data_IF_424566377079
#
_entry.id   IF_424566377079
#
_cell.length_a   1.000
_cell.length_b   1.000
_cell.length_c   1.000
_cell.angle_alpha   90.00
_cell.angle_beta   90.00
_cell.angle_gamma   90.00
#
_symmetry.space_group_name_H-M   'P 1'
#
loop_
_entity.id
_entity.type
_entity.pdbx_description
1 polymer ?
#
# COMPACT_ATOMS: atom_id res chain seq x y z
N UNK A 1 -19.10 -15.85 -5.64
CA UNK A 1 -18.52 -16.13 -6.53
C UNK A 1 -16.68 -15.56 -6.04
N UNK A 2 -15.86 -16.90 -6.32
CA UNK A 2 -14.39 -16.10 -6.04
C UNK A 2 -13.69 -15.39 -7.15
N UNK A 3 -13.55 -14.03 -6.51
CA UNK A 3 -12.63 -13.24 -6.99
C UNK A 3 -11.73 -13.36 -8.25
N UNK A 4 -11.89 -12.56 -9.62
CA UNK A 4 -11.14 -13.21 -10.49
C UNK A 4 -9.37 -12.92 -9.80
N UNK A 5 -8.28 -13.63 -10.88
CA UNK A 5 -7.05 -14.02 -10.46
C UNK A 5 -6.56 -13.07 -11.22
N UNK A 6 -5.89 -12.21 -11.16
CA UNK A 6 -4.88 -11.60 -12.05
C UNK A 6 -3.45 -12.08 -12.39
N UNK A 7 -2.54 -12.62 -11.41
CA UNK A 7 -1.26 -12.77 -11.56
C UNK A 7 -1.12 -13.94 -10.08
N UNK A 8 -0.26 -14.77 -10.39
CA UNK A 8 0.51 -15.24 -8.74
C UNK A 8 2.39 -14.84 -8.80
N UNK A 9 2.84 -14.79 -7.82
CA UNK A 9 4.15 -14.71 -8.04
C UNK A 9 4.45 -16.47 -6.61
N UNK A 10 5.80 -16.74 -7.59
CA UNK A 10 6.44 -17.44 -7.21
C UNK A 10 7.88 -17.41 -6.90
N UNK A 11 7.94 -17.95 -5.79
CA UNK A 11 9.45 -18.05 -5.12
C UNK A 11 10.16 -19.48 -5.10
N UNK A 12 11.05 -20.47 -5.56
CA UNK A 12 11.79 -21.67 -5.32
C UNK A 12 10.28 -22.79 -5.24
N UNK A 13 9.17 -22.15 -6.22
CA UNK A 13 8.16 -23.12 -6.66
C UNK A 13 7.02 -22.88 -5.47
N UNK A 14 6.96 -21.94 -4.60
CA UNK A 14 6.12 -21.99 -3.64
C UNK A 14 5.21 -20.83 -3.82
N UNK A 15 4.07 -20.27 -4.21
CA UNK A 15 3.24 -19.23 -4.42
C UNK A 15 3.69 -18.18 -2.92
N UNK A 16 3.88 -16.85 -3.09
CA UNK A 16 4.23 -16.16 -2.16
C UNK A 16 3.35 -15.30 -2.19
N UNK A 17 2.62 -14.87 -3.15
CA UNK A 17 1.44 -13.55 -3.48
C UNK A 17 0.52 -13.85 -4.04
N UNK A 18 -0.94 -13.59 -3.73
CA UNK A 18 -1.74 -13.60 -5.69
C UNK A 18 -2.26 -12.27 -5.43
N UNK A 19 -2.32 -11.85 -6.79
CA UNK A 19 -3.08 -10.53 -7.15
C UNK A 19 -4.67 -10.96 -7.52
N UNK A 20 -5.53 -10.04 -6.97
CA UNK A 20 -6.93 -10.33 -7.21
C UNK A 20 -7.24 -8.63 -7.66
N UNK A 21 -8.16 -9.14 -8.67
CA UNK A 21 -8.87 -7.87 -9.67
C UNK A 21 -9.87 -7.03 -8.75
N UNK A 22 -10.44 -7.32 -7.86
CA UNK A 22 -11.29 -6.75 -7.04
C UNK A 22 -12.09 -5.63 -7.58
N UNK A 23 -12.73 -5.78 -9.15
CA UNK A 23 -13.78 -5.11 -9.58
C UNK A 23 -14.78 -5.34 -9.73
N UNK A 24 -15.72 -6.40 -9.06
CA UNK A 24 -16.38 -7.35 -8.61
C UNK A 24 -16.98 -6.29 -7.19
N UNK A 25 -15.90 -5.98 -6.78
CA UNK A 25 -16.80 -5.37 -5.31
C UNK A 25 -17.92 -4.52 -5.36
N UNK A 26 -18.30 -4.15 -4.28
CA UNK A 26 -19.64 -3.49 -4.21
C UNK A 26 -18.41 -1.62 -4.30
N UNK A 27 -19.01 -0.98 -4.64
CA UNK A 27 -18.84 0.46 -4.58
C UNK A 27 -17.97 1.28 -3.24
N UNK A 28 -18.97 0.91 -2.17
CA UNK A 28 -18.38 1.41 -0.90
C UNK A 28 -16.92 0.73 -0.68
N UNK A 29 -16.91 -0.59 -1.15
CA UNK A 29 -15.18 -1.75 -0.38
C UNK A 29 -14.19 -1.01 -1.74
N UNK A 30 -14.76 0.02 -2.29
CA UNK A 30 -13.30 0.61 -3.25
C UNK A 30 -12.91 -0.36 -4.13
N UNK A 31 -13.71 -0.59 -5.54
CA UNK A 31 -12.96 -2.07 -6.25
C UNK A 31 -11.62 -1.73 -6.65
N UNK A 32 -10.81 -2.66 -6.33
CA UNK A 32 -9.61 -2.12 -6.93
C UNK A 32 -8.62 -3.52 -6.98
N UNK A 33 -7.76 -3.42 -7.89
CA UNK A 33 -6.38 -4.72 -7.48
C UNK A 33 -5.53 -4.54 -6.22
N UNK A 34 -5.48 -5.80 -5.89
CA UNK A 34 -4.48 -5.51 -4.43
C UNK A 34 -4.02 -7.17 -4.54
N UNK A 35 -3.04 -7.14 -3.94
CA UNK A 35 -2.03 -8.65 -3.41
C UNK A 35 -2.70 -9.32 -2.04
N UNK A 36 -3.52 -10.33 -2.13
CA UNK A 36 -4.01 -10.91 -0.82
C UNK A 36 -4.24 -12.30 -1.58
N UNK A 37 -3.65 -13.24 -0.84
CA UNK A 37 -2.80 -13.13 0.08
C UNK A 37 -1.69 -13.25 -0.17
N UNK A 38 -0.91 -12.92 0.35
CA UNK A 38 0.94 -12.43 0.74
C UNK A 38 1.25 -13.53 1.98
N UNK A 39 1.74 -14.57 1.85
CA UNK A 39 2.77 -15.62 2.37
C UNK A 39 3.86 -15.16 2.93
N UNK A 40 4.70 -15.51 3.78
CA UNK A 40 6.06 -16.09 4.29
C UNK A 40 6.48 -17.53 3.18
N UNK A 41 7.36 -17.59 3.47
CA UNK A 41 7.77 -18.99 2.71
C UNK A 41 7.28 -19.98 3.36
N UNK A 42 7.28 -20.22 4.85
CA UNK A 42 6.73 -21.23 5.84
C UNK A 42 5.20 -20.74 5.82
N UNK A 43 4.57 -20.10 4.89
CA UNK A 43 2.86 -20.27 4.81
C UNK A 43 2.41 -19.33 5.47
N UNK A 44 2.91 -18.44 6.51
CA UNK A 44 2.10 -17.45 7.31
C UNK A 44 1.44 -16.88 6.59
N UNK A 45 0.10 -15.84 6.43
CA UNK A 45 -0.21 -14.99 5.68
C UNK A 45 -0.47 -14.06 6.35
N UNK A 46 0.30 -12.94 6.04
CA UNK A 46 0.53 -11.46 6.47
C UNK A 46 -0.29 -10.24 5.82
N UNK A 47 -1.04 -10.43 5.37
CA UNK A 47 -2.17 -9.43 4.50
C UNK A 47 -3.67 -9.89 5.02
N UNK A 48 -4.56 -9.56 5.29
CA UNK A 48 -6.14 -9.17 5.50
C UNK A 48 -6.63 -8.70 4.50
N UNK A 49 -8.02 -9.12 4.15
CA UNK A 49 -8.73 -8.47 3.02
C UNK A 49 -10.12 -8.45 3.28
N UNK A 50 -11.02 -7.30 3.35
CA UNK A 50 -12.50 -7.49 3.64
C UNK A 50 -12.36 -7.29 5.04
N UNK A 51 -11.61 -7.23 6.46
CA UNK A 51 -11.58 -7.30 7.25
C UNK A 51 -13.40 -7.32 8.30
N UNK A 52 -14.06 -7.61 9.39
CA UNK A 52 -15.01 -7.15 9.83
C UNK A 52 -15.50 -6.12 10.01
N UNK A 53 -13.81 -5.23 10.58
CA UNK A 53 -14.08 -3.76 11.35
C UNK A 53 -14.32 -2.90 10.27
N UNK A 54 -13.05 -3.11 8.65
CA UNK A 54 -13.13 -2.23 8.21
C UNK A 54 -13.43 -3.32 6.52
N UNK A 55 -14.25 -3.47 6.12
CA UNK A 55 -14.41 -4.08 4.93
C UNK A 55 -13.92 -3.91 3.67
N UNK A 56 -13.60 -2.50 3.40
CA UNK A 56 -12.76 -1.49 2.41
C UNK A 56 -11.62 -1.89 2.60
N UNK A 57 -10.90 -2.45 3.83
CA UNK A 57 -9.14 -2.64 3.53
C UNK A 57 -9.09 -4.07 2.61
N UNK A 58 -8.16 -3.76 1.72
CA UNK A 58 -7.68 -5.10 0.26
C UNK A 58 -6.06 -5.01 0.27
N UNK A 59 -6.09 -6.41 1.34
CA UNK A 59 -4.78 -6.71 1.36
C UNK A 59 -3.24 -5.39 0.98
N UNK A 60 -2.74 -5.88 0.60
CA UNK A 60 -1.42 -4.63 -0.02
C UNK A 60 -2.14 -4.39 -1.35
N UNK A 61 -2.59 -2.89 -1.35
CA UNK A 61 -2.60 -2.28 -2.06
C UNK A 61 -2.64 -0.40 -2.38
N UNK A 62 -2.52 0.29 -3.20
CA UNK A 62 -2.78 1.60 -3.64
C UNK A 62 -3.77 1.90 -3.87
N UNK A 63 -4.14 2.97 -3.00
CA UNK A 63 -5.52 3.63 -2.87
C UNK A 63 -5.49 5.28 -2.25
N UNK A 64 -6.59 6.45 -2.54
CA UNK A 64 -6.84 7.37 -1.59
C UNK A 64 -7.91 7.73 -1.63
N UNK A 65 -8.04 8.41 -0.85
CA UNK A 65 -9.66 8.65 0.01
C UNK A 65 -10.09 9.79 -0.61
N UNK A 66 -9.41 10.49 -1.18
CA UNK A 66 -9.96 12.05 -2.07
C UNK A 66 -9.02 12.11 -3.34
N UNK A 67 -9.63 11.82 -4.08
CA UNK A 67 -8.97 12.10 -6.17
C UNK A 67 -9.99 12.72 -6.67
N UNK A 68 -9.42 14.06 -6.37
CA UNK A 68 -10.48 15.33 -7.31
C UNK A 68 -11.90 15.03 -6.93
N UNK A 69 -12.06 14.92 -5.54
CA UNK A 69 -13.25 14.81 -4.52
C UNK A 69 -13.82 13.42 -4.71
N UNK A 70 -13.58 12.23 -5.23
CA UNK A 70 -13.64 10.84 -5.47
C UNK A 70 -13.27 10.05 -3.82
N UNK A 71 -13.61 8.71 -3.75
CA UNK A 71 -13.38 8.38 -2.84
C UNK A 71 -13.03 6.97 -3.46
N UNK A 72 -11.73 6.82 -3.46
CA UNK A 72 -11.18 5.76 -4.20
C UNK A 72 -11.02 4.48 -3.06
N UNK A 73 -10.78 4.99 -1.90
CA UNK A 73 -10.40 3.78 -0.75
C UNK A 73 -11.34 2.68 -0.09
N UNK A 74 -13.23 3.72 -0.74
CA UNK A 74 -13.71 2.75 -0.12
C UNK A 74 -14.11 3.65 1.60
N UNK A 75 -14.96 2.93 2.33
CA UNK A 75 -15.65 3.08 3.71
C UNK A 75 -16.10 4.30 3.86
N UNK A 76 -16.52 5.47 4.79
CA UNK A 76 -17.20 6.67 4.96
C UNK A 76 -16.07 7.70 4.52
N UNK A 77 -16.75 8.87 3.43
CA UNK A 77 -15.82 10.06 3.48
C UNK A 77 -15.83 10.92 4.81
N UNK A 78 -14.32 11.42 5.21
CA UNK A 78 -14.24 12.28 6.02
C UNK A 78 -14.62 13.65 5.84
N UNK A 79 -15.17 14.23 6.10
CA UNK A 79 -15.75 15.67 5.67
C UNK A 79 -15.50 16.99 7.14
N UNK A 80 -14.53 17.82 6.38
CA UNK A 80 -14.36 18.62 7.65
C UNK A 80 -15.68 19.33 8.26
N UNK A 81 -15.56 19.06 9.56
CA UNK A 81 -16.22 19.74 10.90
C UNK A 81 -17.88 18.77 10.74
N UNK A 82 -17.34 17.61 10.06
CA UNK A 82 -18.96 16.81 10.35
C UNK A 82 -18.44 15.54 10.62
N UNK A 83 -16.94 15.05 10.16
CA UNK A 83 -16.46 14.31 10.50
C UNK A 83 -16.84 13.06 9.58
N UNK A 84 -16.84 11.21 9.92
CA UNK A 84 -16.78 10.23 9.06
C UNK A 84 -18.42 10.80 8.18
N UNK A 85 -18.69 10.46 7.05
CA UNK A 85 -19.95 10.47 6.43
C UNK A 85 -20.31 9.55 5.19
N UNK A 86 -20.90 8.72 5.28
CA UNK A 86 -21.38 7.71 4.44
C UNK A 86 -21.95 8.24 2.84
N UNK A 87 -20.96 8.71 2.11
CA UNK A 87 -21.53 9.63 0.95
C UNK A 87 -21.55 8.51 -0.50
N UNK A 88 -22.46 9.13 -1.28
CA UNK A 88 -22.46 8.37 -2.56
C UNK A 88 -21.26 9.02 -3.84
N UNK A 89 -20.01 8.87 -3.05
CA UNK A 89 -18.61 9.24 -3.85
C UNK A 89 -17.53 8.11 -4.00
N UNK A 90 -18.28 7.33 -4.27
CA UNK A 90 -16.98 5.91 -4.41
C UNK A 90 -16.72 5.56 -5.96
N UNK A 91 -15.46 6.08 -5.98
CA UNK A 91 -15.04 5.59 -7.42
C UNK A 91 -14.77 4.09 -7.28
N UNK A 92 -13.90 3.76 -8.14
CA UNK A 92 -13.10 2.39 -9.06
C UNK A 92 -11.26 2.35 -9.35
N UNK A 93 -10.80 1.78 -9.14
CA UNK A 93 -9.71 1.34 -10.13
C UNK A 93 -9.94 0.19 -10.93
N UNK A 94 -9.57 0.43 -12.00
CA UNK A 94 -9.79 -0.61 -12.85
C UNK A 94 -8.96 -1.26 -13.63
N UNK A 95 -8.20 -2.08 -13.56
CA UNK A 95 -7.07 -2.95 -14.50
C UNK A 95 -7.42 -3.15 -16.26
N UNK A 96 -6.95 -2.15 -16.75
CA UNK A 96 -6.60 -2.02 -18.40
C UNK A 96 -5.50 -2.93 -19.00
N UNK A 97 -4.95 -3.04 -18.17
CA UNK A 97 -3.61 -4.65 -18.87
C UNK A 97 -2.75 -4.63 -17.92
N UNK A 98 -2.34 -6.04 -18.83
CA UNK A 98 -1.66 -7.08 -18.12
C UNK A 98 -0.26 -6.67 -18.74
N UNK A 99 0.78 -6.98 -18.90
CA UNK A 99 2.21 -7.26 -19.26
C UNK A 99 3.51 -8.06 -18.18
N UNK A 100 4.14 -8.74 -19.27
CA UNK A 100 5.67 -9.02 -18.25
C UNK A 100 5.20 -9.81 -17.52
N UNK A 101 4.39 -10.60 -17.74
CA UNK A 101 3.98 -11.81 -16.58
C UNK A 101 5.38 -13.04 -16.40
N UNK A 102 5.94 -13.17 -15.40
CA UNK A 102 6.71 -14.29 -15.00
C UNK A 102 6.34 -14.49 -13.86
N UNK A 103 7.01 -15.69 -13.07
CA UNK A 103 6.93 -16.65 -11.93
C UNK A 103 6.65 -15.65 -10.62
N UNK A 104 7.98 -14.34 -11.11
CA UNK A 104 8.48 -13.91 -10.36
C UNK A 104 7.60 -11.97 -10.16
N UNK A 105 7.15 -11.96 -10.92
CA UNK A 105 6.95 -10.33 -11.37
C UNK A 105 5.95 -10.21 -12.65
N UNK A 106 5.49 -9.28 -12.45
CA UNK A 106 4.54 -8.63 -13.57
C UNK A 106 4.14 -6.98 -13.36
N UNK A 107 3.88 -6.59 -14.57
CA UNK A 107 3.23 -5.02 -14.56
C UNK A 107 1.80 -5.10 -14.89
N UNK A 108 1.30 -4.15 -14.35
CA UNK A 108 -0.38 -4.31 -14.52
C UNK A 108 -0.15 -2.34 -14.95
N UNK A 109 -1.53 -2.01 -15.96
CA UNK A 109 -1.82 -0.92 -16.19
C UNK A 109 -3.27 -0.56 -15.46
N UNK A 110 -3.77 0.49 -14.54
CA UNK A 110 -5.14 0.58 -14.69
C UNK A 110 -5.46 1.72 -14.45
N UNK A 111 -6.64 2.12 -14.68
CA UNK A 111 -7.14 3.87 -14.75
C UNK A 111 -8.45 3.96 -13.29
N UNK A 112 -8.29 4.80 -12.74
CA UNK A 112 -8.48 5.38 -11.69
C UNK A 112 -10.06 6.21 -12.08
N UNK A 113 -11.12 5.96 -11.95
CA UNK A 113 -12.36 6.32 -12.10
C UNK A 113 -13.04 6.99 -11.24
N UNK A 114 -13.66 7.90 -11.46
CA UNK A 114 -14.49 8.71 -10.02
C UNK A 114 -16.34 7.95 -10.28
N UNK A 115 -16.87 8.27 -9.16
CA UNK A 115 -18.13 7.62 -9.06
C UNK A 115 -19.46 8.08 -10.39
N UNK A 116 -19.38 8.70 -11.07
CA UNK A 116 -19.74 9.39 -12.06
C UNK A 116 -19.11 8.81 -13.76
N UNK A 117 -17.80 7.95 -13.35
CA UNK A 117 -17.08 7.36 -14.67
C UNK A 117 -15.73 8.01 -14.96
N UNK A 118 -16.14 9.54 -14.41
CA UNK A 118 -14.85 10.24 -14.92
C UNK A 118 -13.08 9.37 -14.98
N UNK A 119 -12.71 9.78 -16.13
CA UNK A 119 -11.63 9.16 -15.87
C UNK A 119 -10.26 9.90 -15.28
N UNK A 120 -9.74 9.70 -14.34
CA UNK A 120 -8.59 10.62 -13.01
C UNK A 120 -7.77 11.14 -12.88
N UNK A 121 -7.01 9.45 -12.86
CA UNK A 121 -5.74 8.99 -13.37
C UNK A 121 -5.51 7.82 -13.99
N UNK A 122 -4.51 7.50 -14.84
CA UNK A 122 -3.71 6.64 -15.31
C UNK A 122 -2.53 5.57 -14.62
N UNK A 123 -2.95 4.69 -13.92
CA UNK A 123 -1.72 4.10 -13.14
C UNK A 123 -0.91 2.97 -13.92
N UNK A 124 0.56 3.19 -13.57
CA UNK A 124 1.48 1.84 -14.20
C UNK A 124 2.14 1.40 -13.35
N UNK A 125 1.68 0.26 -12.63
CA UNK A 125 2.35 -0.66 -11.69
C UNK A 125 3.36 -1.70 -12.32
N UNK A 126 4.69 -1.79 -11.43
CA UNK A 126 5.38 -3.12 -11.24
C UNK A 126 5.16 -3.69 -9.86
N UNK A 127 5.68 -4.92 -9.97
CA UNK A 127 5.37 -6.19 -9.39
C UNK A 127 6.51 -6.88 -8.94
N UNK A 128 7.46 -7.38 -8.71
CA UNK A 128 8.46 -8.09 -8.22
C UNK A 128 8.11 -8.76 -6.70
N UNK A 129 9.07 -9.99 -7.13
CA UNK A 129 9.04 -11.05 -5.77
C UNK A 129 10.93 -11.52 -5.99
N UNK A 130 11.41 -11.54 -4.73
CA UNK A 130 12.72 -11.89 -4.80
C UNK A 130 13.03 -12.49 -3.68
N UNK A 131 14.07 -13.88 -3.55
CA UNK A 131 14.21 -14.59 -2.55
C UNK A 131 15.30 -13.33 -1.82
N UNK A 132 15.77 -13.59 -0.30
CA UNK A 132 16.33 -12.59 0.46
C UNK A 132 17.11 -13.45 1.45
N UNK A 133 17.94 -13.14 2.20
CA UNK A 133 18.69 -14.23 3.32
C UNK A 133 17.67 -14.59 4.43
N UNK A 134 16.83 -13.96 4.91
CA UNK A 134 15.80 -14.21 5.89
C UNK A 134 14.16 -14.26 5.25
N UNK A 135 13.94 -14.49 4.47
CA UNK A 135 12.82 -15.07 3.34
C UNK A 135 12.66 -14.35 2.50
N UNK A 136 11.92 -13.63 1.94
CA UNK A 136 11.63 -12.59 0.61
C UNK A 136 11.46 -11.52 0.70
N UNK A 137 11.35 -10.82 -0.66
CA UNK A 137 11.19 -9.00 -0.84
C UNK A 137 9.79 -9.00 -1.88
N UNK A 138 9.10 -8.31 -1.44
CA UNK A 138 8.30 -7.71 -2.39
C UNK A 138 8.35 -6.29 -2.71
N UNK A 139 8.94 -6.08 -3.83
CA UNK A 139 8.89 -4.87 -4.42
C UNK A 139 7.53 -4.15 -5.46
N UNK A 140 6.84 -3.43 -5.20
CA UNK A 140 5.89 -2.60 -6.03
C UNK A 140 6.18 -1.10 -6.01
N UNK A 141 6.59 -0.93 -7.32
CA UNK A 141 6.25 0.91 -8.35
C UNK A 141 5.34 1.44 -8.76
N UNK A 142 4.44 2.64 -8.58
CA UNK A 142 3.15 2.82 -9.13
C UNK A 142 3.81 4.54 -9.70
N UNK A 143 3.53 4.73 -10.99
CA UNK A 143 3.40 5.85 -11.29
C UNK A 143 1.70 6.04 -12.12
N UNK A 144 1.52 7.30 -10.88
CA UNK A 144 0.02 7.80 -11.22
C UNK A 144 0.03 9.22 -12.15
N UNK A 145 -0.72 9.26 -13.13
CA UNK A 145 -0.64 10.26 -14.23
C UNK A 145 -1.80 10.89 -14.43
N UNK A 146 -2.01 12.29 -14.01
CA UNK A 146 -3.12 13.42 -14.18
C UNK A 146 -3.89 12.87 -16.02
N UNK A 147 -5.01 12.01 -15.74
CA UNK A 147 -5.54 11.66 -17.12
C UNK A 147 -6.68 13.03 -17.54
N UNK A 148 -7.01 13.84 -16.53
CA UNK A 148 -7.83 15.07 -16.65
C UNK A 148 -7.58 16.33 -17.65
N UNK A 149 -8.28 16.91 -17.92
CA UNK A 149 -7.47 18.54 -18.47
C UNK A 149 -7.49 19.42 -17.75
N UNK A 150 -7.13 19.14 -16.53
CA UNK A 150 -7.24 20.31 -15.52
C UNK A 150 -6.13 19.92 -14.21
N UNK A 151 -5.91 20.52 -13.47
CA UNK A 151 -5.48 20.29 -11.62
C UNK A 151 -5.98 19.21 -11.46
N UNK A 152 -5.39 17.88 -11.19
CA UNK A 152 -6.36 17.16 -10.61
C UNK A 152 -5.45 16.92 -8.85
N UNK A 153 -6.21 16.99 -7.39
CA UNK A 153 -5.79 17.26 -6.53
C UNK A 153 -6.33 15.63 -5.81
N UNK A 154 -5.09 15.53 -4.90
CA UNK A 154 -5.04 14.08 -4.74
C UNK A 154 -4.65 14.09 -3.26
N UNK A 155 -5.53 14.02 -2.36
CA UNK A 155 -5.48 13.93 -0.34
C UNK A 155 -5.99 12.59 0.19
N UNK A 156 -5.76 12.50 1.58
CA UNK A 156 -6.30 11.58 2.46
C UNK A 156 -7.05 12.64 3.47
N UNK A 157 -7.71 11.85 3.98
CA UNK A 157 -8.36 12.89 5.29
C UNK A 157 -7.77 13.57 6.13
N UNK A 158 -6.13 13.16 6.32
CA UNK A 158 -5.25 14.00 7.22
C UNK A 158 -5.12 15.38 6.39
N UNK A 159 -4.68 15.63 4.74
CA UNK A 159 -4.75 16.50 4.31
C UNK A 159 -6.63 17.42 4.28
N UNK A 160 -7.30 16.43 4.48
CA UNK A 160 -9.07 17.53 4.42
C UNK A 160 -9.31 17.96 5.77
N UNK A 161 -8.21 17.74 6.66
CA UNK A 161 -8.39 18.23 8.01
C UNK A 161 -8.83 17.01 9.66
N UNK A 162 -8.69 15.94 9.28
CA UNK A 162 -8.49 14.72 10.28
C UNK A 162 -7.15 14.24 10.73
N UNK A 163 -6.21 14.89 11.22
CA UNK A 163 -4.79 14.86 11.71
C UNK A 163 -4.57 13.57 12.55
N UNK A 164 -4.05 12.78 12.19
CA UNK A 164 -3.75 11.25 12.31
C UNK A 164 -4.67 10.60 11.29
N UNK A 165 -5.14 10.77 10.65
CA UNK A 165 -5.64 9.88 9.91
C UNK A 165 -5.43 10.06 8.46
N UNK A 166 -3.57 9.66 8.26
CA UNK A 166 -3.05 9.90 7.01
C UNK A 166 -3.01 8.69 5.99
N UNK A 167 -3.62 8.00 6.14
CA UNK A 167 -3.91 6.43 5.39
C UNK A 167 -4.53 7.31 3.95
N UNK A 168 -3.90 6.24 2.89
CA UNK A 168 -3.52 6.33 1.61
C UNK A 168 -2.16 6.47 1.20
N UNK A 169 -2.44 6.37 -0.32
CA UNK A 169 -0.80 5.88 -0.78
C UNK A 169 -0.65 4.32 -0.98
N UNK A 170 0.44 3.55 -0.77
CA UNK A 170 0.51 2.06 -0.59
C UNK A 170 -0.17 1.49 0.57
N UNK A 171 -0.63 0.76 1.46
CA UNK A 171 -1.15 0.46 2.64
C UNK A 171 -1.51 -1.14 2.33
N UNK A 172 -0.71 -1.67 3.53
CA UNK A 172 -0.70 -3.09 3.66
C UNK A 172 -1.92 -3.47 5.12
N UNK A 173 -2.47 -3.79 4.74
CA UNK A 173 -3.71 -4.58 6.07
C UNK A 173 -3.04 -5.94 6.34
N UNK A 174 -2.91 -5.71 7.57
CA UNK A 174 -2.17 -6.42 8.50
C UNK A 174 -3.34 -7.81 9.21
N UNK A 175 -3.37 -9.27 8.93
CA UNK A 175 -3.93 -10.02 9.76
C UNK A 175 -3.97 -9.54 11.21
N UNK A 176 -4.78 -9.96 12.63
CA UNK A 176 -4.86 -9.83 13.46
C UNK A 176 -3.31 -10.35 14.27
N UNK A 177 -3.11 -9.14 15.23
CA UNK A 177 -1.65 -9.21 15.20
C UNK A 177 -1.46 -9.88 16.96
N UNK A 178 -0.71 -10.86 17.26
CA UNK A 178 -0.42 -11.68 18.35
C UNK A 178 0.24 -11.42 19.45
N UNK A 179 1.69 -10.24 18.69
CA UNK A 179 2.30 -10.06 19.94
C UNK A 179 3.06 -8.69 18.90
N UNK A 180 3.12 -7.83 18.07
CA UNK A 180 3.20 -6.88 17.46
C UNK A 180 4.14 -6.21 18.21
N UNK A 181 5.41 -5.79 17.98
CA UNK A 181 6.50 -4.66 17.73
C UNK A 181 6.33 -3.80 16.48
N UNK A 182 6.24 -2.75 16.59
CA UNK A 182 6.57 -1.92 15.58
C UNK A 182 7.39 -0.75 15.87
N UNK A 183 8.40 -0.70 14.42
CA UNK A 183 9.39 0.28 15.22
C UNK A 183 10.18 1.08 13.95
N UNK A 184 10.64 2.04 14.32
CA UNK A 184 12.08 2.85 13.45
C UNK A 184 12.92 2.88 13.93
N UNK A 185 14.29 3.00 13.01
CA UNK A 185 15.36 4.19 14.00
C UNK A 185 15.04 4.77 15.16
N UNK A 186 13.79 5.72 15.42
CA UNK A 186 13.51 7.03 16.38
C UNK A 186 13.09 6.25 17.18
N UNK A 187 12.52 5.05 17.19
CA UNK A 187 11.70 4.29 18.37
C UNK A 187 10.69 3.17 18.33
N UNK A 188 9.84 2.65 19.48
CA UNK A 188 9.01 1.79 19.08
C UNK A 188 7.93 1.91 19.42
N UNK A 189 6.77 1.58 19.33
CA UNK A 189 5.51 1.42 18.95
C UNK A 189 4.64 2.59 18.45
N UNK A 190 3.22 2.46 18.26
CA UNK A 190 2.54 3.04 17.15
C UNK A 190 2.38 4.42 17.53
N UNK A 191 2.60 4.80 19.42
CA UNK A 191 2.77 6.27 19.26
C UNK A 191 3.88 7.07 18.53
N UNK A 192 5.08 6.39 18.69
CA UNK A 192 6.41 6.49 18.23
C UNK A 192 6.87 6.88 16.77
N UNK A 193 5.97 5.78 16.01
CA UNK A 193 6.08 5.48 14.58
C UNK A 193 4.88 5.91 13.41
N UNK A 194 3.91 6.02 14.09
CA UNK A 194 2.62 6.98 13.25
C UNK A 194 2.91 7.98 12.84
N UNK A 195 2.62 8.31 11.73
CA UNK A 195 2.65 10.10 11.40
C UNK A 195 4.73 10.62 10.99
N UNK A 196 5.80 9.54 11.76
CA UNK A 196 7.05 9.71 11.82
C UNK A 196 7.77 9.52 10.36
N UNK A 197 8.18 10.02 9.58
CA UNK A 197 9.46 9.91 8.59
C UNK A 197 10.48 9.02 9.20
N UNK A 198 10.88 7.86 8.44
CA UNK A 198 11.85 7.28 8.97
C UNK A 198 12.50 6.67 7.49
N UNK A 199 13.58 6.33 7.48
CA UNK A 199 13.95 5.69 6.62
C UNK A 199 13.47 4.03 6.31
N UNK A 200 12.79 3.42 7.31
CA UNK A 200 12.27 2.33 7.48
C UNK A 200 11.45 1.93 8.64
N UNK A 201 10.68 0.69 8.76
CA UNK A 201 9.74 0.54 9.38
C UNK A 201 9.78 -0.67 9.82
N UNK A 202 9.86 -1.47 10.66
CA UNK A 202 9.50 -3.37 10.83
C UNK A 202 8.48 -2.98 12.00
N UNK A 203 7.58 -4.07 11.20
CA UNK A 203 6.58 -5.12 11.85
C UNK A 203 7.13 -6.35 12.42
N UNK A 204 6.96 -7.09 13.74
CA UNK A 204 7.92 -8.01 14.13
C UNK A 204 6.57 -8.56 14.82
N UNK A 205 5.71 -9.50 15.07
CA UNK A 205 4.44 -10.12 15.22
C UNK A 205 5.58 -11.84 15.60
N UNK A 206 4.70 -12.81 16.83
CA UNK A 206 5.35 -14.15 16.72
C UNK A 206 5.67 -14.60 15.57
N UNK A 207 4.82 -14.59 15.18
CA UNK A 207 5.20 -15.75 13.40
C UNK A 207 5.60 -15.37 12.21
N UNK A 208 5.82 -14.06 12.12
CA UNK A 208 6.23 -13.08 11.31
C UNK A 208 6.72 -11.73 11.23
N UNK A 209 7.47 -11.30 10.37
CA UNK A 209 8.51 -10.23 10.26
C UNK A 209 8.26 -9.49 8.93
N UNK A 210 8.03 -8.00 8.99
CA UNK A 210 7.76 -7.83 7.75
C UNK A 210 8.65 -6.01 7.81
N UNK A 211 9.52 -6.25 6.92
CA UNK A 211 10.23 -4.70 6.95
C UNK A 211 10.18 -3.51 5.67
N UNK A 212 9.38 -2.42 5.62
CA UNK A 212 9.14 -1.82 4.90
C UNK A 212 10.04 -0.74 4.92
N UNK A 213 10.74 -0.28 3.23
CA UNK A 213 11.07 0.92 3.04
C UNK A 213 11.22 1.06 1.79
N UNK A 214 11.21 2.57 1.58
CA UNK A 214 10.68 3.16 0.31
C UNK A 214 12.22 3.05 -0.68
N UNK A 215 11.77 2.86 -2.15
CA UNK A 215 12.49 2.65 -3.21
C UNK A 215 13.25 3.79 -4.07
N UNK A 216 13.03 5.07 -3.48
CA UNK A 216 13.05 6.53 -3.85
C UNK A 216 12.98 7.25 -2.65
N UNK A 217 13.53 8.60 -3.23
CA UNK A 217 13.63 9.42 -1.84
C UNK A 217 12.59 10.57 -1.32
N UNK A 218 11.33 9.76 -2.46
CA UNK A 218 10.65 10.52 -2.09
C UNK A 218 8.98 9.48 -1.60
N UNK A 219 8.78 8.38 -1.84
CA UNK A 219 8.71 7.20 -0.60
C UNK A 219 9.07 7.36 0.76
N UNK A 220 10.76 7.49 0.19
CA UNK A 220 11.03 7.11 2.08
C UNK A 220 11.15 8.61 2.62
N UNK A 221 10.77 9.74 2.21
CA UNK A 221 10.37 11.03 2.59
C UNK A 221 8.59 11.24 3.08
N UNK A 222 8.00 10.22 2.45
CA UNK A 222 6.18 10.22 3.32
C UNK A 222 6.34 9.39 4.54
N UNK A 223 5.85 10.17 5.48
CA UNK A 223 5.56 9.73 6.53
C UNK A 223 4.91 8.07 6.71
N UNK A 224 5.07 7.33 7.43
CA UNK A 224 4.48 5.82 8.13
C UNK A 224 3.00 6.03 8.35
N UNK A 225 2.26 5.81 8.20
CA UNK A 225 0.69 5.51 8.33
C UNK A 225 0.66 4.34 9.38
N UNK A 226 0.51 4.18 10.85
CA UNK A 226 0.89 2.90 11.43
C UNK A 226 -0.61 2.79 12.71
N UNK A 227 -1.05 1.52 12.33
CA UNK A 227 -2.17 1.69 13.45
C UNK A 227 -1.93 -0.25 14.08
N UNK A 228 -1.79 -0.36 15.18
CA UNK A 228 -1.59 -1.88 16.32
C UNK A 228 -2.92 -2.08 17.04
N UNK A 229 -3.16 -0.76 17.73
CA UNK A 229 -4.44 -1.06 18.38
C UNK A 229 -5.99 -1.25 17.96
N UNK A 230 -6.11 -0.40 17.09
CA UNK A 230 -7.39 -0.06 16.19
C UNK A 230 -7.78 -1.36 15.78
N UNK A 231 -6.87 -1.05 15.13
CA UNK A 231 -6.55 -2.40 13.78
C UNK A 231 -4.89 -2.82 13.18
N UNK A 232 -4.54 -3.47 12.76
CA UNK A 232 -3.10 -3.92 12.25
C UNK A 232 -2.80 -3.34 11.40
N UNK A 233 -2.69 -2.36 10.71
CA UNK A 233 -2.10 -1.54 9.27
C UNK A 233 -0.56 -0.87 9.11
N UNK A 234 0.23 -0.88 8.38
CA UNK A 234 1.68 -0.16 8.25
C UNK A 234 1.18 0.74 6.23
N UNK A 235 1.04 1.98 6.33
CA UNK A 235 0.83 2.17 5.32
C UNK A 235 2.43 3.64 4.63
N UNK A 236 2.36 3.68 3.41
CA UNK A 236 3.48 5.06 3.23
C UNK A 236 2.36 6.06 2.95
N UNK A 237 2.29 7.35 3.40
CA UNK A 237 1.84 8.37 3.28
C UNK A 237 1.89 9.32 1.94
N UNK A 238 1.39 8.97 1.28
CA UNK A 238 1.48 9.63 -0.12
C UNK A 238 0.92 11.28 0.02
N UNK A 239 -0.42 11.51 0.26
CA UNK A 239 -0.76 12.92 0.17
C UNK A 239 -1.22 12.91 2.00
N UNK A 240 -0.18 13.45 2.84
CA UNK A 240 -0.64 13.35 3.82
C UNK A 240 0.70 14.40 4.17
N UNK A 241 0.64 15.05 5.10
CA UNK A 241 -0.21 16.04 6.01
C UNK A 241 -1.22 16.95 4.74
N UNK A 242 0.06 16.98 3.92
CA UNK A 242 -0.44 17.99 2.50
C UNK A 242 -1.20 17.43 1.46
N UNK A 243 -2.18 17.90 0.61
CA UNK A 243 -2.21 16.98 -0.91
C UNK A 243 -1.33 17.58 -1.87
N UNK A 244 -1.46 16.40 -2.62
CA UNK A 244 -0.55 16.71 -3.75
C UNK A 244 -1.21 17.27 -5.27
N UNK A 245 -0.85 17.97 -5.61
CA UNK A 245 -1.50 18.98 -7.07
C UNK A 245 -0.90 18.04 -8.18
N UNK A 246 -1.70 17.73 -9.02
CA UNK A 246 -1.18 16.96 -10.44
C UNK A 246 -1.49 18.13 -11.46
N UNK A 247 -0.57 18.99 -12.22
CA UNK A 247 -1.06 19.26 -13.72
C UNK A 247 -1.15 18.04 -14.72
N UNK A 248 -2.43 18.49 -15.67
CA UNK A 248 -2.82 18.00 -17.30
C UNK A 248 -1.48 17.13 -17.04
N UNK A 249 -1.64 15.79 -17.70
CA UNK A 249 -0.70 14.88 -17.62
C UNK A 249 0.61 14.69 -17.22
N UNK A 250 0.74 15.30 -15.70
CA UNK A 250 1.81 15.60 -14.31
C UNK A 250 2.03 14.17 -14.06
N UNK A 251 2.73 13.64 -13.27
CA UNK A 251 2.63 12.26 -12.85
C UNK A 251 3.48 12.07 -11.46
N UNK A 252 3.18 11.69 -10.70
CA UNK A 252 3.71 10.87 -9.51
C UNK A 252 4.33 9.45 -9.39
N UNK A 253 5.34 9.23 -8.97
CA UNK A 253 5.65 7.69 -8.85
C UNK A 253 5.97 7.78 -7.51
N UNK A 254 5.70 6.61 -6.53
CA UNK A 254 6.31 6.12 -5.83
C UNK A 254 6.74 4.79 -5.80
N UNK A 255 7.48 4.14 -4.48
CA UNK A 255 8.23 2.85 -4.50
C UNK A 255 8.19 2.47 -2.94
N UNK A 256 7.78 1.22 -3.01
CA UNK A 256 8.20 0.24 -1.64
C UNK A 256 8.59 -1.01 -2.03
N UNK A 257 9.47 -1.38 -0.79
CA UNK A 257 10.05 -2.40 -0.77
C UNK A 257 9.64 -3.15 0.41
N UNK A 258 9.17 -4.54 0.69
CA UNK A 258 9.29 -5.01 1.96
C UNK A 258 9.86 -6.42 2.02
N UNK A 259 9.98 -6.57 3.24
CA UNK A 259 10.53 -8.14 3.36
C UNK A 259 9.98 -8.84 4.10
N UNK A 260 9.36 -9.72 4.19
CA UNK A 260 8.66 -10.95 4.17
C UNK A 260 9.43 -12.09 4.80
N UNK A 261 9.34 -12.01 6.10
CA UNK A 261 10.22 -13.35 6.92
C UNK A 261 9.52 -13.96 7.82
N UNK A 262 9.55 -15.24 7.44
CA UNK A 262 9.20 -16.19 9.03
C UNK A 262 9.35 -15.46 10.34
N UNK A 263 8.53 -15.92 10.78
CA UNK A 263 9.20 -15.93 12.85
C UNK A 263 9.22 -14.45 12.82
N UNK A 264 9.48 -13.70 14.38
CA UNK A 264 10.39 -12.79 14.66
C UNK A 264 11.91 -12.47 14.57
N UNK A 265 11.93 -11.76 13.58
CA UNK A 265 13.68 -11.16 13.35
C UNK A 265 14.07 -10.75 14.86
N UNK A 266 15.55 -10.23 15.09
CA UNK A 266 16.09 -10.14 15.46
C UNK A 266 16.47 -8.28 15.31
N UNK A 267 16.54 -7.52 16.45
CA UNK A 267 16.94 -6.00 15.78
C UNK A 267 17.76 -5.96 14.22
N UNK A 268 19.25 -6.27 14.82
CA UNK A 268 20.16 -6.32 13.71
C UNK A 268 19.88 -7.44 12.38
N UNK A 269 19.15 -7.96 12.30
CA UNK A 269 18.80 -8.50 10.79
C UNK A 269 17.96 -7.59 10.51
N UNK A 270 16.93 -6.84 10.95
CA UNK A 270 15.80 -6.20 10.46
C UNK A 270 16.52 -4.57 9.67
N UNK A 271 17.77 -4.12 10.72
CA UNK A 271 18.32 -3.13 10.74
C UNK A 271 19.75 -2.92 9.37
N UNK A 272 20.22 -4.14 9.20
CA UNK A 272 20.98 -4.83 7.98
C UNK A 272 20.11 -5.22 6.71
N UNK A 273 18.97 -5.86 7.00
CA UNK A 273 18.23 -5.44 5.69
C UNK A 273 17.62 -4.34 4.78
N UNK A 274 17.40 -3.42 5.94
CA UNK A 274 17.00 -1.60 5.87
C UNK A 274 18.15 -0.92 5.30
N UNK A 275 19.21 -1.18 5.54
CA UNK A 275 20.48 -0.57 5.28
C UNK A 275 20.81 -0.74 3.52
N UNK A 276 20.24 -2.33 3.77
CA UNK A 276 20.60 -2.69 1.97
C UNK A 276 20.14 -2.17 0.90
N UNK A 277 18.67 -1.13 1.72
CA UNK A 277 18.16 -0.15 0.62
C UNK A 277 18.87 0.76 -0.81
N UNK A 278 19.87 1.56 0.34
CA UNK A 278 20.59 2.41 -0.04
C UNK A 278 22.01 2.04 -1.26
N UNK A 279 22.29 0.80 -0.93
CA UNK A 279 23.51 0.29 -1.85
C UNK A 279 22.85 -0.09 -3.60
N UNK A 280 21.33 -0.33 -3.69
CA UNK A 280 21.19 -0.60 -5.34
C UNK A 280 21.05 0.62 -5.85
N UNK A 281 21.23 1.64 -5.62
CA UNK A 281 20.46 2.86 -6.11
C UNK A 281 22.13 3.78 -6.53
N UNK A 282 23.22 3.44 -6.14
CA UNK A 282 24.46 3.75 -6.36
C UNK A 282 25.04 3.07 -7.65
N UNK A 283 24.50 1.96 -8.14
CA UNK A 283 24.91 1.11 -9.30
C UNK A 283 24.53 1.57 -10.93
N UNK A 284 23.13 2.41 -10.80
CA UNK A 284 22.58 2.78 -11.82
C UNK A 284 22.49 4.31 -12.13
N UNK A 285 23.63 4.90 -11.92
CA UNK A 285 24.44 6.10 -12.33
C UNK A 285 25.27 6.25 -13.61
#
# INVERSE_FOLDING_TARGET
>A
MAEPMIARLRLAGAVVAECVDGAQLPARLGPRPHLHPIRTLGGSTVTDARPADHPWHQGFSVALQDVGGWNLWGGPTFVRGRGYVDLDDHGRIERVGLADVREDAFEERSRWCGADGEHLLDEHRRVRARLSEHGWELEMTTALTNATGRELRLAGPAANGCPGAGYGGFFWRLPPAVAPRVRTEAGEGEQRVHGAAAPWLAWVDRDHTLVFTGTDAATRADPWFVRVGDYPGVGSQLAAPDAVLLEPGGALHRGLRVLVADGALDGGAVERWAGGAGAELTARG
#
